data_IF_143665428509
#
_entry.id   IF_143665428509
#
_cell.length_a   1.000
_cell.length_b   1.000
_cell.length_c   1.000
_cell.angle_alpha   90.00
_cell.angle_beta   90.00
_cell.angle_gamma   90.00
#
_symmetry.space_group_name_H-M   'P 1'
#
loop_
_entity.id
_entity.type
_entity.pdbx_description
1 polymer ?
#
# COMPACT_ATOMS: atom_id res chain seq x y z
N UNK A 1 -29.80 13.66 22.53
CA UNK A 1 -29.92 12.49 21.84
C UNK A 1 -29.40 12.74 20.55
N UNK A 2 -28.07 12.35 19.80
CA UNK A 2 -28.06 12.45 18.58
C UNK A 2 -26.34 12.24 18.03
N UNK A 3 -25.79 12.11 19.26
CA UNK A 3 -24.68 12.00 18.07
C UNK A 3 -23.99 10.31 18.38
N UNK A 4 -24.61 9.17 18.87
CA UNK A 4 -23.69 7.82 19.71
C UNK A 4 -23.81 7.08 17.91
N UNK A 5 -23.68 7.73 16.94
CA UNK A 5 -23.95 6.59 15.59
C UNK A 5 -23.57 7.02 14.38
N UNK A 6 -22.50 7.57 14.62
CA UNK A 6 -21.89 8.08 13.03
C UNK A 6 -20.53 6.88 13.10
N UNK A 7 -19.88 7.34 11.84
CA UNK A 7 -18.74 6.94 11.77
C UNK A 7 -17.95 8.11 11.07
N UNK A 8 -16.61 8.24 11.34
CA UNK A 8 -15.81 9.15 11.39
C UNK A 8 -14.71 8.70 10.39
N UNK A 9 -14.48 9.49 8.85
CA UNK A 9 -12.86 8.71 8.26
C UNK A 9 -11.82 9.72 8.30
N UNK A 10 -11.12 9.94 9.11
CA UNK A 10 -10.08 10.68 8.58
C UNK A 10 -9.00 10.08 7.14
N UNK A 11 -8.60 10.82 6.43
CA UNK A 11 -8.40 10.78 5.00
C UNK A 11 -7.16 11.68 4.80
N UNK A 12 -5.63 11.11 4.69
CA UNK A 12 -4.41 11.68 5.17
C UNK A 12 -3.60 11.41 4.13
N UNK A 13 -3.59 12.13 2.53
CA UNK A 13 -2.62 12.16 2.10
C UNK A 13 -1.16 12.27 2.30
N UNK A 14 -0.64 11.06 2.89
CA UNK A 14 0.59 10.86 3.55
C UNK A 14 1.77 11.92 3.05
N UNK A 15 1.93 11.65 1.58
CA UNK A 15 2.98 12.47 0.99
C UNK A 15 1.90 13.60 -0.02
N UNK A 16 2.18 14.85 0.07
CA UNK A 16 1.73 15.74 -1.07
C UNK A 16 2.66 16.11 -2.34
N UNK A 17 3.65 14.57 -2.89
CA UNK A 17 4.72 15.25 -3.96
C UNK A 17 3.94 14.15 -4.79
N UNK A 18 4.06 14.53 -6.24
CA UNK A 18 3.50 13.53 -7.48
C UNK A 18 4.03 12.34 -7.18
N UNK A 19 5.16 11.75 -7.00
CA UNK A 19 5.14 10.36 -6.96
C UNK A 19 5.10 10.13 -5.30
N UNK A 20 5.50 8.42 -5.22
CA UNK A 20 5.23 7.98 -3.84
C UNK A 20 3.64 8.23 -3.18
N UNK A 21 3.39 8.21 -3.72
CA UNK A 21 1.40 8.29 -3.50
C UNK A 21 1.51 6.63 -2.09
N UNK A 22 1.05 7.66 -1.47
CA UNK A 22 0.49 6.91 0.06
C UNK A 22 -0.84 7.70 0.78
N UNK A 23 -2.12 7.11 0.61
CA UNK A 23 -2.87 7.76 1.14
C UNK A 23 -3.43 6.98 2.65
N UNK A 24 -3.23 7.13 3.98
CA UNK A 24 -3.30 6.54 5.71
C UNK A 24 -5.12 6.70 5.56
N UNK A 25 -6.18 6.20 5.54
CA UNK A 25 -7.35 5.99 6.08
C UNK A 25 -7.47 5.39 7.31
N UNK A 26 -8.06 6.48 8.42
CA UNK A 26 -8.46 6.01 9.71
C UNK A 26 -10.26 6.35 9.98
N UNK A 27 -10.88 4.99 10.17
CA UNK A 27 -12.46 4.58 10.36
C UNK A 27 -12.42 4.64 11.46
N UNK A 28 -13.58 5.80 11.82
CA UNK A 28 -13.54 5.86 13.63
C UNK A 28 -15.04 5.23 13.69
N UNK A 29 -16.06 3.81 14.56
CA UNK A 29 -16.68 3.63 14.62
C UNK A 29 -17.30 3.88 15.71
N UNK A 30 -18.80 4.07 15.84
CA UNK A 30 -19.48 4.48 16.72
C UNK A 30 -19.36 3.61 17.87
N UNK A 31 -18.70 2.28 18.06
CA UNK A 31 -18.08 1.30 19.52
C UNK A 31 -17.05 1.77 19.98
N UNK A 32 -16.34 2.91 19.19
CA UNK A 32 -15.39 3.44 19.48
C UNK A 32 -14.47 2.49 19.03
N UNK A 33 -14.45 1.07 18.25
CA UNK A 33 -13.48 0.73 17.69
C UNK A 33 -12.86 1.36 16.41
N UNK A 34 -11.51 0.98 16.04
CA UNK A 34 -10.84 2.39 14.66
C UNK A 34 -10.41 1.09 13.49
N UNK A 35 -10.47 1.19 12.29
CA UNK A 35 -10.21 0.26 11.12
C UNK A 35 -8.97 1.58 10.49
N UNK A 36 -7.90 0.73 10.51
CA UNK A 36 -6.64 1.70 10.01
C UNK A 36 -6.11 0.92 8.52
N UNK A 37 -6.31 2.09 7.32
CA UNK A 37 -5.87 1.20 6.18
C UNK A 37 -5.08 2.00 5.21
N UNK A 38 -4.35 1.85 4.29
CA UNK A 38 -3.35 2.61 3.19
C UNK A 38 -3.88 1.89 2.15
N UNK A 39 -3.59 3.45 1.61
CA UNK A 39 -4.25 3.14 -0.27
C UNK A 39 -2.59 3.52 -1.19
N UNK A 40 -2.01 2.22 -1.62
CA UNK A 40 -1.05 2.63 -2.34
C UNK A 40 0.38 2.78 -1.25
N UNK A 41 1.60 2.47 -1.51
CA UNK A 41 2.88 2.55 -1.24
C UNK A 41 3.81 2.56 -1.75
N UNK A 42 4.01 3.76 -2.76
CA UNK A 42 4.63 4.04 -3.91
C UNK A 42 6.28 4.67 -3.59
N UNK A 43 7.30 4.95 -4.20
CA UNK A 43 8.40 5.11 -4.24
C UNK A 43 8.60 6.11 -4.61
N UNK A 44 9.09 7.18 -4.08
CA UNK A 44 9.50 8.57 -4.62
C UNK A 44 10.45 8.46 -6.06
N UNK A 45 9.83 9.22 -6.98
CA UNK A 45 10.86 9.26 -8.10
C UNK A 45 11.64 10.50 -8.25
N UNK A 46 12.73 11.00 -8.88
CA UNK A 46 13.36 12.19 -9.84
C UNK A 46 13.72 12.76 -8.52
N UNK A 47 13.56 13.85 -8.31
CA UNK A 47 14.15 14.92 -7.29
C UNK A 47 14.06 14.33 -5.64
N UNK A 48 13.11 14.06 -5.78
CA UNK A 48 12.43 13.47 -4.14
C UNK A 48 12.84 11.61 -4.18
N UNK A 49 13.83 11.17 -4.81
CA UNK A 49 14.12 9.96 -4.29
C UNK A 49 14.48 9.44 -3.23
N UNK A 50 15.06 10.30 -2.16
CA UNK A 50 15.95 10.96 -1.26
C UNK A 50 15.21 10.19 -0.11
N UNK A 51 14.27 10.40 -0.24
CA UNK A 51 12.48 10.58 0.75
C UNK A 51 12.53 8.74 1.00
N UNK A 52 12.65 8.31 0.06
CA UNK A 52 12.48 6.98 -0.04
C UNK A 52 13.15 5.74 1.06
N UNK A 53 14.26 7.00 1.91
CA UNK A 53 14.83 6.39 2.87
C UNK A 53 13.98 6.66 4.29
N UNK A 54 13.01 7.80 4.44
CA UNK A 54 12.46 7.57 5.21
C UNK A 54 11.63 6.88 5.55
N UNK A 55 11.58 7.31 7.39
CA UNK A 55 10.34 6.03 8.03
C UNK A 55 9.00 5.93 7.53
N UNK A 56 8.60 5.48 7.32
CA UNK A 56 6.82 4.72 7.05
C UNK A 56 6.38 6.39 8.51
N UNK A 57 4.87 6.76 8.19
CA UNK A 57 4.56 7.74 8.79
C UNK A 57 3.40 7.54 9.70
N UNK A 58 3.47 5.88 9.34
CA UNK A 58 2.11 5.08 10.27
C UNK A 58 3.31 3.96 11.06
N UNK A 59 2.48 3.09 11.84
CA UNK A 59 3.30 1.91 12.32
C UNK A 59 2.97 1.14 11.17
N UNK A 60 3.19 0.00 11.06
CA UNK A 60 3.17 -0.87 9.62
C UNK A 60 2.08 -1.92 10.46
N UNK A 61 2.41 -2.67 11.11
CA UNK A 61 2.27 -3.55 12.04
C UNK A 61 0.90 -3.68 12.61
N UNK A 62 0.40 -1.75 12.43
CA UNK A 62 -1.01 -1.47 12.86
C UNK A 62 -1.98 -1.42 11.52
N UNK A 63 -1.47 -1.93 10.73
CA UNK A 63 -2.36 -1.30 9.45
C UNK A 63 -3.31 -2.75 9.28
N UNK A 64 -4.80 -2.74 9.32
CA UNK A 64 -5.38 -3.24 9.36
C UNK A 64 -5.41 -4.09 7.48
N UNK A 65 -5.19 -3.46 6.97
CA UNK A 65 -5.01 -3.80 5.27
C UNK A 65 -4.98 -3.03 4.30
N UNK A 66 -4.23 -3.25 3.11
CA UNK A 66 -3.99 -2.09 2.14
C UNK A 66 -4.30 -2.65 0.65
N UNK A 67 -4.98 -1.15 0.51
CA UNK A 67 -5.66 -1.04 -1.36
C UNK A 67 -4.14 -0.84 -1.66
N UNK A 68 -4.18 -2.08 -3.10
CA UNK A 68 -3.84 -1.16 -4.28
C UNK A 68 -4.18 -0.94 -5.56
N UNK A 69 -3.98 0.41 -6.13
CA UNK A 69 -4.87 0.45 -7.04
C UNK A 69 -4.08 0.08 -8.66
N UNK A 70 -3.10 0.17 -8.72
CA UNK A 70 -2.11 -0.27 -9.81
C UNK A 70 -0.83 -0.63 -9.38
N UNK A 71 0.19 -0.71 -10.56
CA UNK A 71 1.52 -1.73 -10.10
C UNK A 71 2.46 -0.40 -10.50
N UNK A 72 1.60 0.55 -10.71
CA UNK A 72 3.17 1.81 -11.05
C UNK A 72 4.22 1.64 -9.90
N UNK A 73 5.23 2.35 -9.87
CA UNK A 73 6.18 1.74 -8.97
C UNK A 73 5.93 2.85 -7.78
N UNK A 74 5.37 4.46 -8.04
CA UNK A 74 5.35 5.47 -7.46
C UNK A 74 3.63 4.68 -6.44
N UNK A 75 3.17 3.55 -6.98
CA UNK A 75 1.93 3.85 -6.19
C UNK A 75 2.25 1.95 -5.10
N UNK A 76 3.53 1.21 -5.70
CA UNK A 76 3.08 0.21 -5.33
C UNK A 76 4.52 0.01 -5.10
N UNK A 77 6.11 0.49 -4.92
CA UNK A 77 7.42 -0.12 -5.09
C UNK A 77 8.07 0.25 -3.34
N UNK A 78 7.00 1.10 -2.65
CA UNK A 78 7.71 1.02 -0.96
C UNK A 78 6.16 -0.20 -0.36
N UNK A 79 6.12 -0.82 -1.06
CA UNK A 79 5.17 -2.44 -0.54
C UNK A 79 6.00 -3.42 0.22
N UNK A 80 6.82 -3.74 -0.38
CA UNK A 80 7.75 -4.87 0.55
C UNK A 80 8.77 -3.88 1.78
N UNK A 81 8.71 -2.59 1.69
CA UNK A 81 9.42 -2.06 2.91
C UNK A 81 8.21 -1.85 4.07
N UNK A 82 7.02 -1.99 3.68
CA UNK A 82 5.82 -2.03 4.82
C UNK A 82 6.01 -3.14 5.03
N UNK A 83 6.11 -4.49 4.68
CA UNK A 83 6.71 -5.85 4.86
C UNK A 83 7.53 -6.13 5.86
N UNK A 84 8.67 -5.16 5.78
CA UNK A 84 9.91 -5.14 6.09
C UNK A 84 9.99 -4.52 7.57
N UNK A 85 8.51 -3.85 7.61
CA UNK A 85 8.51 -3.12 8.63
C UNK A 85 7.22 -3.62 9.90
N UNK A 86 7.01 -4.71 9.66
CA UNK A 86 5.75 -5.52 10.14
C UNK A 86 4.96 -5.36 10.12
N UNK A 87 4.58 -4.77 8.52
CA UNK A 87 3.09 -4.96 7.39
C UNK A 87 3.13 -6.74 7.74
N UNK A 88 1.46 -7.31 7.98
CA UNK A 88 1.12 -8.83 7.42
C UNK A 88 0.16 -9.38 7.51
N UNK A 89 -0.79 -8.30 6.96
CA UNK A 89 -2.02 -8.29 6.28
C UNK A 89 -2.23 -8.42 5.11
N UNK A 90 -3.62 -8.30 4.65
CA UNK A 90 -3.38 -8.32 3.13
C UNK A 90 -3.61 -6.73 2.33
N UNK A 91 -3.28 -7.53 0.71
CA UNK A 91 -2.92 -6.51 0.29
C UNK A 91 -3.80 -6.90 -0.96
N UNK A 92 -4.95 -6.32 -0.89
CA UNK A 92 -5.96 -6.26 -2.40
C UNK A 92 -6.03 -5.38 -3.16
N UNK A 93 -6.36 -5.50 -4.53
CA UNK A 93 -6.37 -5.30 -5.54
C UNK A 93 -7.09 -5.95 -6.85
N UNK A 94 -7.05 -5.29 -8.26
CA UNK A 94 -7.56 -6.42 -9.38
C UNK A 94 -6.78 -7.34 -9.79
N UNK A 95 -7.35 -8.29 -10.24
CA UNK A 95 -6.56 -9.56 -10.85
C UNK A 95 -5.76 -9.08 -11.75
N UNK A 96 -5.63 -8.42 -12.34
CA UNK A 96 -5.07 -7.43 -13.52
C UNK A 96 -3.47 -7.14 -13.06
N UNK A 97 -3.68 -6.23 -11.92
CA UNK A 97 -2.63 -5.79 -10.91
C UNK A 97 -2.03 -6.98 -10.35
N UNK A 98 -2.88 -7.95 -9.37
CA UNK A 98 -1.95 -8.89 -8.52
C UNK A 98 -1.12 -10.05 -9.92
N UNK A 99 -1.76 -10.12 -11.18
CA UNK A 99 -0.37 -10.68 -12.22
C UNK A 99 0.22 -10.23 -12.64
N UNK A 100 0.52 -8.66 -12.39
CA UNK A 100 1.61 -7.89 -12.92
C UNK A 100 2.62 -7.42 -11.95
N UNK A 101 2.04 -7.38 -10.61
CA UNK A 101 2.82 -7.06 -9.56
C UNK A 101 3.88 -7.78 -9.22
N UNK A 102 3.78 -8.90 -9.01
CA UNK A 102 5.49 -9.85 -8.94
C UNK A 102 6.53 -9.63 -9.85
N UNK A 103 6.23 -9.44 -10.82
CA UNK A 103 6.88 -8.23 -11.87
C UNK A 103 7.99 -7.23 -11.56
N UNK A 104 6.62 -6.49 -11.65
CA UNK A 104 7.37 -5.01 -11.12
C UNK A 104 8.04 -4.97 -9.96
N UNK A 105 7.46 -5.67 -8.42
CA UNK A 105 8.44 -5.40 -7.20
C UNK A 105 9.76 -6.39 -7.59
N UNK A 106 10.07 -7.26 -8.16
CA UNK A 106 11.18 -7.85 -8.61
C UNK A 106 12.05 -6.78 -9.14
N UNK A 107 11.71 -6.37 -10.52
CA UNK A 107 12.14 -5.61 -11.05
C UNK A 107 12.84 -4.25 -10.10
N UNK A 108 11.94 -3.59 -9.40
CA UNK A 108 12.09 -2.25 -8.08
C UNK A 108 13.23 -2.73 -7.35
N UNK A 109 13.00 -3.79 -6.88
CA UNK A 109 14.24 -4.34 -5.81
C UNK A 109 15.65 -4.70 -6.18
N UNK A 110 15.34 -5.35 -7.73
CA UNK A 110 17.16 -5.61 -8.17
C UNK A 110 17.67 -3.95 -8.71
N UNK A 111 16.87 -3.41 -9.43
CA UNK A 111 17.28 -1.64 -9.64
C UNK A 111 17.60 -0.69 -8.27
N UNK A 112 16.59 -0.94 -6.89
CA UNK A 112 17.15 -0.17 -5.74
C UNK A 112 18.33 -0.70 -5.60
N UNK A 113 18.68 -2.47 -5.54
CA UNK A 113 19.96 -3.01 -5.03
C UNK A 113 21.27 -2.01 -5.39
N UNK A 114 21.30 -2.16 -6.87
CA UNK A 114 22.27 -1.43 -7.50
C UNK A 114 22.08 -0.03 -7.15
N UNK A 115 21.44 0.90 -7.06
CA UNK A 115 21.32 2.27 -6.71
C UNK A 115 21.88 2.56 -5.23
N UNK A 116 21.02 1.55 -4.32
CA UNK A 116 21.84 1.64 -2.88
C UNK A 116 23.74 1.03 -2.69
N UNK A 117 23.51 -0.11 -3.59
CA UNK A 117 25.02 -0.50 -3.36
C UNK A 117 25.83 0.96 -3.99
N UNK A 118 25.65 1.33 -4.94
CA UNK A 118 26.38 2.60 -5.60
C UNK A 118 26.82 3.43 -4.99
N UNK A 119 25.67 3.72 -3.71
CA UNK A 119 25.72 4.90 -3.08
C UNK A 119 26.24 4.83 -1.28
N UNK A 120 26.59 3.65 -1.45
CA UNK A 120 27.32 2.60 -0.35
C UNK A 120 26.42 2.80 1.40
N UNK A 121 24.76 2.67 0.19
CA UNK A 121 23.59 2.63 1.71
C UNK A 121 23.23 1.16 1.42
N UNK A 122 22.15 0.35 2.75
CA UNK A 122 21.80 -0.53 3.23
C UNK A 122 20.38 -0.54 2.37
N UNK A 123 20.19 -2.08 1.45
CA UNK A 123 18.80 -1.63 1.05
C UNK A 123 17.50 -1.66 1.28
N UNK A 124 16.79 -0.71 0.60
CA UNK A 124 15.67 -0.75 1.42
C UNK A 124 14.94 -1.69 1.88
N UNK A 125 14.78 -2.54 1.21
CA UNK A 125 14.10 -4.03 1.30
C UNK A 125 14.68 -5.07 0.70
N UNK A 126 14.76 -6.19 0.34
CA UNK A 126 15.21 -7.38 0.06
C UNK A 126 14.55 -8.33 -1.00
N UNK A 127 14.90 -9.26 -1.65
CA UNK A 127 13.69 -10.55 -2.28
C UNK A 127 13.23 -11.72 -1.14
N UNK A 128 13.80 -10.89 0.20
CA UNK A 128 12.90 -12.11 1.29
C UNK A 128 11.20 -11.28 1.25
N UNK A 129 11.28 -10.02 1.45
CA UNK A 129 10.69 -8.64 1.99
C UNK A 129 10.05 -9.09 0.84
N UNK A 130 9.89 -8.76 -0.83
CA UNK A 130 9.25 -8.89 -1.93
C UNK A 130 8.82 -10.17 -2.03
N UNK A 131 8.99 -11.43 -1.64
CA UNK A 131 8.93 -12.72 -1.88
C UNK A 131 7.04 -12.56 -0.55
N UNK A 132 7.51 -12.23 0.50
CA UNK A 132 6.43 -11.98 1.32
C UNK A 132 5.36 -11.35 1.37
N UNK A 133 5.33 -10.06 0.24
CA UNK A 133 4.85 -9.11 0.20
C UNK A 133 3.72 -9.87 -1.30
N UNK A 134 4.07 -10.50 -2.22
CA UNK A 134 3.56 -11.46 -3.40
C UNK A 134 2.92 -12.25 -2.42
N UNK A 135 3.23 -13.08 -1.38
CA UNK A 135 2.07 -14.20 -0.83
C UNK A 135 0.89 -13.27 0.13
N UNK A 136 0.66 -12.27 0.53
CA UNK A 136 0.18 -11.42 0.87
C UNK A 136 -1.08 -10.60 -0.06
N UNK A 137 -0.64 -10.75 -1.35
CA UNK A 137 -1.86 -10.42 -2.29
C UNK A 137 -2.75 -11.16 -2.40
N UNK A 138 -3.99 -10.49 -2.21
CA UNK A 138 -5.65 -11.14 -2.53
C UNK A 138 -6.47 -10.01 -3.98
N UNK A 139 -6.99 -10.66 -4.88
CA UNK A 139 -7.22 -10.23 -6.00
C UNK A 139 -8.85 -10.38 -6.37
N UNK A 140 -9.53 -9.46 -6.79
CA UNK A 140 -10.73 -9.64 -7.02
C UNK A 140 -11.21 -8.67 -8.69
N UNK A 141 -12.17 -8.96 -9.39
CA UNK A 141 -12.30 -8.55 -11.12
C UNK A 141 -12.91 -7.24 -10.00
N UNK A 142 -13.02 -6.72 -11.30
CA UNK A 142 -14.25 -5.54 -11.83
C UNK A 142 -15.12 -5.68 -11.37
N UNK A 143 -15.94 -4.35 -10.78
CA UNK A 143 -17.16 -4.09 -10.33
C UNK A 143 -17.56 -5.85 -9.48
N UNK A 144 -17.23 -5.76 -8.94
CA UNK A 144 -17.10 -7.04 -7.66
C UNK A 144 -16.99 -6.26 -6.77
N UNK A 145 -18.10 -6.37 -5.80
CA UNK A 145 -18.07 -5.96 -4.73
C UNK A 145 -17.75 -6.93 -3.27
N UNK A 146 -16.63 -7.10 -2.59
CA UNK A 146 -15.72 -7.90 -2.13
C UNK A 146 -15.86 -7.07 -0.30
N UNK A 147 -15.96 -7.86 0.91
CA UNK A 147 -15.58 -7.41 2.42
C UNK A 147 -14.26 -8.04 2.71
N UNK A 148 -13.78 -6.88 2.99
CA UNK A 148 -12.70 -7.21 4.23
C UNK A 148 -13.49 -7.58 5.55
N UNK A 149 -12.08 -9.39 5.70
CA UNK A 149 -12.84 -9.79 6.75
C UNK A 149 -12.87 -9.47 8.45
N UNK A 150 -14.00 -9.38 8.96
CA UNK A 150 -14.10 -8.99 9.90
C UNK A 150 -13.70 -7.70 10.16
N UNK A 151 -13.83 -6.79 9.38
CA UNK A 151 -13.73 -4.99 9.34
C UNK A 151 -15.25 -4.65 8.79
N UNK A 152 -16.42 -5.54 8.54
CA UNK A 152 -17.58 -4.72 7.82
C UNK A 152 -16.68 -3.14 6.98
N UNK A 153 -16.05 -3.41 6.29
CA UNK A 153 -15.90 -2.43 5.68
C UNK A 153 -16.05 -3.38 3.63
N UNK A 154 -16.62 -2.71 2.88
CA UNK A 154 -17.07 -3.36 1.63
C UNK A 154 -16.39 -2.37 0.56
N UNK A 155 -15.30 -3.28 -0.82
CA UNK A 155 -14.74 -2.70 -1.30
C UNK A 155 -15.26 -2.86 -2.70
N UNK A 156 -15.09 -2.10 -3.57
CA UNK A 156 -15.49 -2.10 -5.07
C UNK A 156 -14.57 -1.57 -5.93
N UNK A 157 -13.97 -2.46 -6.90
CA UNK A 157 -12.89 -1.65 -7.56
C UNK A 157 -13.32 -1.35 -9.20
N UNK A 158 -13.10 -0.01 -9.02
CA UNK A 158 -13.57 0.41 -10.47
C UNK A 158 -12.33 0.35 -11.31
N UNK A 159 -12.28 0.25 -12.88
CA UNK A 159 -11.37 0.68 -13.85
C UNK A 159 -11.90 2.02 -13.96
N UNK A 160 -10.70 3.36 -13.98
CA UNK A 160 -10.86 4.58 -14.06
C UNK A 160 -10.09 4.71 -15.57
N UNK A 161 -9.57 4.17 -16.77
CA UNK A 161 -9.25 4.26 -17.59
C UNK A 161 -7.70 4.44 -17.99
N UNK A 162 -7.65 4.83 -16.60
CA UNK A 162 -5.50 4.84 -16.18
C UNK A 162 -4.98 3.49 -16.79
N UNK A 163 -5.02 2.58 -16.64
CA UNK A 163 -4.88 1.10 -17.45
C UNK A 163 -5.72 0.45 -17.14
N UNK A 164 -5.94 -0.59 -18.66
CA UNK A 164 -6.52 -1.66 -19.29
C UNK A 164 -6.36 -3.03 -18.61
#
# INVERSE_FOLDING_TARGET
>A
MGEKNRFYADIMAIHPEVTGSCILVVVKRPDNTTVKFVVDCGLFQERDYSKNNECLPFDADNIDFCLVTHNHVDHTGRLPYMVKKGYHNKFYTTSTTAKLLPLALQDSCRVLKDVYRRANLPSLYDDADVERTISLIESYEYNNTFEIDSKDIKVTLFNNGHLM
#
